data_IF_181472572490
#
_entry.id   IF_181472572490
#
_cell.length_a   1.000
_cell.length_b   1.000
_cell.length_c   1.000
_cell.angle_alpha   90.00
_cell.angle_beta   90.00
_cell.angle_gamma   90.00
#
_symmetry.space_group_name_H-M   'P 1'
#
loop_
_entity.id
_entity.type
_entity.pdbx_description
1 polymer ?
#
# COMPACT_ATOMS: atom_id res chain seq x y z
N UNK A 1 10.47 -56.23 11.56
CA UNK A 1 11.02 -55.11 12.49
C UNK A 1 10.53 -54.13 11.81
N UNK A 2 9.49 -53.34 12.57
CA UNK A 2 8.87 -52.31 11.73
C UNK A 2 9.25 -50.96 12.81
N UNK A 3 9.90 -50.18 12.59
CA UNK A 3 9.99 -48.76 13.09
C UNK A 3 8.86 -47.82 12.31
N UNK A 4 8.08 -47.47 13.43
CA UNK A 4 7.47 -46.10 12.88
C UNK A 4 8.49 -44.75 13.16
N UNK A 5 8.03 -44.12 12.03
CA UNK A 5 8.86 -42.88 12.48
C UNK A 5 7.70 -41.85 12.37
N UNK A 6 6.78 -40.78 13.62
CA UNK A 6 6.14 -40.11 12.84
C UNK A 6 7.01 -38.71 12.17
N UNK A 7 6.84 -38.59 11.60
CA UNK A 7 6.98 -37.28 10.49
C UNK A 7 5.99 -36.40 10.81
N UNK A 8 6.50 -35.38 12.17
CA UNK A 8 5.50 -34.29 12.56
C UNK A 8 5.56 -33.30 11.35
N UNK A 9 4.46 -33.33 11.00
CA UNK A 9 4.07 -32.56 10.00
C UNK A 9 3.96 -30.75 10.47
N UNK A 10 5.30 -30.25 9.59
CA UNK A 10 5.27 -28.92 10.00
C UNK A 10 3.73 -28.26 9.35
N UNK A 11 3.66 -27.00 10.18
CA UNK A 11 2.55 -26.37 9.74
C UNK A 11 2.50 -25.62 8.94
N UNK A 12 1.91 -26.29 7.47
CA UNK A 12 1.84 -25.26 6.30
C UNK A 12 1.51 -23.87 6.76
N UNK A 13 2.64 -22.79 7.03
CA UNK A 13 2.42 -21.50 6.00
C UNK A 13 1.38 -21.46 5.39
N UNK A 14 0.20 -21.10 5.48
CA UNK A 14 -0.78 -20.97 4.43
C UNK A 14 -0.11 -19.53 3.88
N UNK A 15 0.55 -19.46 2.78
CA UNK A 15 0.16 -17.94 1.89
C UNK A 15 -0.62 -17.81 1.65
N UNK A 16 -0.68 -16.36 2.63
CA UNK A 16 -1.94 -15.88 3.09
C UNK A 16 -1.86 -15.26 1.25
N UNK A 17 -3.04 -15.31 0.62
CA UNK A 17 -3.10 -14.25 -0.26
C UNK A 17 -2.93 -12.76 -0.30
N UNK A 18 -2.06 -12.11 -1.10
CA UNK A 18 -2.10 -10.84 -1.28
C UNK A 18 -3.33 -10.33 -0.65
N UNK A 19 -2.77 -8.69 -0.16
CA UNK A 19 -3.96 -8.18 0.14
C UNK A 19 -4.61 -7.24 -1.10
N UNK A 20 -5.83 -7.33 -1.27
CA UNK A 20 -6.02 -6.50 -2.43
C UNK A 20 -6.18 -4.93 -2.18
N UNK A 21 -6.52 -4.06 -3.24
CA UNK A 21 -6.90 -2.81 -2.98
C UNK A 21 -8.23 -2.19 -2.11
N UNK A 22 -8.89 -3.63 -3.20
CA UNK A 22 -10.46 -3.11 -2.81
C UNK A 22 -10.62 -3.74 -1.15
N UNK A 23 -9.95 -4.91 -0.52
CA UNK A 23 -9.63 -5.51 0.73
C UNK A 23 -9.14 -4.66 1.26
N UNK A 24 -8.13 -3.62 1.03
CA UNK A 24 -7.60 -2.22 1.90
C UNK A 24 -8.44 -0.92 2.23
N UNK A 25 -9.56 -0.90 0.81
CA UNK A 25 -10.48 0.40 0.93
C UNK A 25 -11.62 -0.55 1.79
N UNK A 26 -11.77 -1.43 2.19
CA UNK A 26 -13.09 -2.01 3.03
C UNK A 26 -12.47 -1.89 4.52
N UNK A 27 -11.60 -2.47 4.76
CA UNK A 27 -10.78 -2.10 5.88
C UNK A 27 -10.93 -0.69 6.36
N UNK A 28 -10.41 0.47 5.27
CA UNK A 28 -10.48 1.73 5.65
C UNK A 28 -11.85 1.95 6.16
N UNK A 29 -12.79 1.93 5.43
CA UNK A 29 -14.45 2.38 5.95
C UNK A 29 -14.70 1.63 6.67
N UNK A 30 -14.18 0.23 7.28
CA UNK A 30 -14.61 -0.43 8.36
C UNK A 30 -13.51 0.11 9.88
N UNK A 31 -12.71 0.97 9.35
CA UNK A 31 -11.36 1.40 10.65
C UNK A 31 -10.55 0.42 10.64
N UNK A 32 -10.79 -0.87 10.11
CA UNK A 32 -9.29 -2.35 10.70
C UNK A 32 -8.18 -1.90 10.07
N UNK A 33 -7.67 -0.99 11.00
CA UNK A 33 -5.92 -0.14 10.40
C UNK A 33 -4.84 -1.15 10.44
N UNK A 34 -5.43 -2.29 10.86
CA UNK A 34 -4.15 -3.47 10.92
C UNK A 34 -4.09 -3.82 9.57
N UNK A 35 -5.38 -4.71 8.91
CA UNK A 35 -5.31 -4.54 7.74
C UNK A 35 -4.82 -3.86 6.72
N UNK A 36 -5.09 -2.60 6.49
CA UNK A 36 -4.80 -1.49 6.35
C UNK A 36 -2.78 -1.32 6.04
N UNK A 37 -2.50 -1.60 7.42
CA UNK A 37 -1.07 -1.91 7.32
C UNK A 37 -0.42 -3.05 7.26
N UNK A 38 -1.04 -4.17 7.01
CA UNK A 38 -0.58 -5.47 6.23
C UNK A 38 -0.41 -5.13 4.81
N UNK A 39 -1.50 -4.17 4.18
CA UNK A 39 -1.24 -4.21 3.14
C UNK A 39 -0.18 -3.22 2.54
N UNK A 40 -0.09 -1.79 3.37
CA UNK A 40 0.80 -1.28 3.02
C UNK A 40 1.95 -1.64 2.86
N UNK A 41 2.50 -2.24 4.24
CA UNK A 41 3.79 -3.60 4.28
C UNK A 41 4.25 -4.49 2.94
N UNK A 42 3.24 -4.97 2.74
CA UNK A 42 3.27 -5.83 1.45
C UNK A 42 3.93 -4.75 0.40
N UNK A 43 2.79 -3.50 0.18
CA UNK A 43 3.10 -3.12 -1.23
C UNK A 43 5.10 -2.27 -1.17
N UNK A 44 4.90 -1.52 0.02
CA UNK A 44 6.59 -1.24 0.45
C UNK A 44 7.40 -2.21 0.23
N UNK A 45 7.24 -3.77 -0.10
CA UNK A 45 8.21 -4.45 -0.33
C UNK A 45 8.42 -4.33 -1.58
N UNK A 46 7.07 -3.99 -2.45
CA UNK A 46 7.14 -4.06 -4.29
C UNK A 46 7.65 -2.85 -4.45
N UNK A 47 7.54 -1.72 -3.71
CA UNK A 47 8.20 -0.07 -3.98
C UNK A 47 9.26 0.05 -3.94
N UNK A 48 10.04 -0.82 -3.28
CA UNK A 48 11.39 -0.96 -2.68
C UNK A 48 12.20 -1.59 -3.77
N UNK A 49 11.62 -2.62 -4.49
CA UNK A 49 12.17 -3.02 -5.38
C UNK A 49 12.59 -2.01 -6.61
N UNK A 50 12.07 -0.98 -7.19
CA UNK A 50 12.21 0.14 -7.94
C UNK A 50 13.09 0.91 -7.54
N UNK A 51 14.68 0.74 -8.01
CA UNK A 51 15.47 1.37 -7.77
C UNK A 51 15.74 3.07 -7.84
N UNK A 52 14.38 3.76 -8.75
CA UNK A 52 14.38 4.57 -9.10
C UNK A 52 13.84 5.51 -7.94
N UNK A 53 13.13 4.69 -6.60
CA UNK A 53 12.41 5.71 -5.85
C UNK A 53 10.83 6.28 -6.53
N UNK A 54 10.20 5.96 -7.82
CA UNK A 54 8.72 6.39 -8.27
C UNK A 54 8.07 5.11 -7.66
N UNK A 55 8.09 4.34 -7.24
CA UNK A 55 7.78 3.00 -6.73
C UNK A 55 7.10 3.76 -5.40
N UNK A 56 7.82 3.95 -4.25
CA UNK A 56 7.86 4.67 -2.97
C UNK A 56 6.30 5.67 -3.19
N UNK A 57 6.59 6.70 -4.67
CA UNK A 57 5.73 7.96 -4.72
C UNK A 57 4.66 6.91 -5.19
N UNK A 58 4.40 6.56 -6.08
CA UNK A 58 3.44 6.01 -6.72
C UNK A 58 2.69 4.79 -5.84
N UNK A 59 3.02 4.32 -4.41
CA UNK A 59 2.22 3.45 -3.29
C UNK A 59 2.10 4.59 -2.56
N UNK A 60 2.36 6.00 -2.42
CA UNK A 60 1.88 6.68 -1.73
C UNK A 60 0.47 7.73 -2.21
N UNK A 61 0.80 7.99 -3.78
CA UNK A 61 -0.42 8.47 -3.77
C UNK A 61 -1.20 7.56 -4.24
N UNK A 62 -1.19 5.96 -4.58
CA UNK A 62 -2.36 5.07 -4.37
C UNK A 62 -2.65 5.25 -3.12
N UNK A 63 -2.01 5.15 -1.89
CA UNK A 63 -3.39 4.76 -0.72
C UNK A 63 -3.88 6.46 -0.63
N UNK A 64 -3.08 7.43 -0.53
CA UNK A 64 -4.00 8.24 -0.87
C UNK A 64 -5.45 8.09 -1.52
N UNK A 65 -5.77 7.81 -2.97
CA UNK A 65 -6.37 7.44 -3.49
C UNK A 65 -7.36 6.78 -3.13
N UNK A 66 -6.89 5.57 -2.04
CA UNK A 66 -7.87 4.53 -1.19
C UNK A 66 -8.61 5.32 -0.07
N UNK A 67 -7.63 6.44 0.37
CA UNK A 67 -8.38 7.25 1.20
C UNK A 67 -9.15 8.01 1.03
N UNK A 68 -8.70 8.55 0.19
CA UNK A 68 -9.82 9.21 -1.05
C UNK A 68 -11.26 8.94 -1.12
N UNK A 69 -11.01 7.79 -1.73
CA UNK A 69 -12.49 6.20 -1.93
C UNK A 69 -13.18 6.00 -1.00
N UNK A 70 -12.29 5.94 0.60
CA UNK A 70 -13.01 5.78 1.89
C UNK A 70 -13.85 6.93 2.34
N UNK A 71 -13.60 7.68 1.88
CA UNK A 71 -14.16 9.37 2.69
C UNK A 71 -12.96 10.02 3.58
N UNK A 72 -11.99 9.34 3.91
CA UNK A 72 -11.07 9.89 5.20
C UNK A 72 -9.93 11.01 4.29
N UNK A 73 -11.50 12.36 3.94
CA UNK A 73 -10.01 13.26 3.40
C UNK A 73 -9.08 14.11 3.51
N UNK A 74 -9.10 14.23 4.97
CA UNK A 74 -8.14 14.80 5.61
C UNK A 74 -6.55 14.08 5.27
N UNK A 75 -6.80 13.00 5.75
CA UNK A 75 -5.42 11.51 5.42
C UNK A 75 -5.09 11.68 4.01
N UNK A 76 -6.17 11.42 3.00
CA UNK A 76 -6.05 11.82 1.95
C UNK A 76 -5.02 12.71 1.24
N UNK A 77 -5.86 14.15 1.79
CA UNK A 77 -4.73 14.87 1.43
C UNK A 77 -3.74 15.29 2.23
N UNK A 78 -3.25 14.80 3.26
CA UNK A 78 -1.98 14.72 3.47
C UNK A 78 -1.00 13.77 3.09
N UNK A 79 -1.47 12.47 2.77
CA UNK A 79 -0.75 11.50 2.04
C UNK A 79 -0.42 12.23 0.65
N UNK A 80 -1.39 12.64 0.05
CA UNK A 80 -1.37 13.21 -1.35
C UNK A 80 -0.13 14.37 -1.57
N UNK A 81 -0.14 15.30 -0.51
CA UNK A 81 0.87 16.18 -0.59
C UNK A 81 1.98 16.09 -0.08
N UNK A 82 2.46 14.88 0.69
CA UNK A 82 3.39 14.35 0.81
C UNK A 82 3.96 13.61 -0.53
N UNK A 83 3.07 12.48 -1.21
CA UNK A 83 3.60 12.17 -2.07
C UNK A 83 3.79 13.36 -3.66
N UNK A 84 2.90 14.36 -3.28
CA UNK A 84 3.60 15.44 -4.22
C UNK A 84 4.64 16.03 -4.09
N UNK A 85 4.71 16.54 -2.60
CA UNK A 85 6.41 16.91 -2.49
C UNK A 85 7.63 16.01 -2.46
N UNK A 86 7.15 14.83 -2.13
CA UNK A 86 8.49 13.65 -2.20
C UNK A 86 8.80 13.67 -4.06
N UNK A 87 7.79 13.47 -4.88
CA UNK A 87 8.06 13.98 -6.65
C UNK A 87 8.47 14.58 -7.08
N UNK A 88 7.80 16.26 -6.40
CA UNK A 88 8.46 17.32 -7.15
C UNK A 88 10.09 17.59 -6.37
N UNK A 89 10.33 16.82 -5.10
CA UNK A 89 12.24 16.94 -5.12
C UNK A 89 12.61 16.11 -5.69
N UNK A 90 12.18 14.84 -5.67
CA UNK A 90 12.88 14.34 -7.09
C UNK A 90 12.73 14.29 -8.29
N UNK A 91 12.33 15.22 -9.11
CA UNK A 91 12.06 15.63 -9.86
C UNK A 91 10.94 15.14 -10.89
N UNK A 92 10.79 14.17 -10.21
CA UNK A 92 9.20 13.28 -11.40
C UNK A 92 8.24 14.37 -11.84
N UNK A 93 8.12 15.05 -12.44
CA UNK A 93 7.08 16.15 -12.99
C UNK A 93 6.18 15.09 -13.40
N UNK A 94 5.35 14.02 -14.03
CA UNK A 94 5.02 13.69 -14.33
C UNK A 94 3.95 13.22 -12.73
N UNK A 95 4.78 12.46 -12.23
CA UNK A 95 4.11 11.94 -10.92
C UNK A 95 3.63 13.10 -10.61
N UNK A 96 4.46 14.20 -10.22
CA UNK A 96 3.88 15.86 -9.08
C UNK A 96 2.43 16.10 -10.15
N UNK A 97 2.85 15.92 -11.36
CA UNK A 97 1.53 16.72 -12.26
C UNK A 97 -0.11 16.08 -11.81
N UNK A 98 0.45 14.42 -11.76
CA UNK A 98 -0.93 13.82 -12.04
C UNK A 98 -1.23 13.93 -10.15
N UNK A 99 -0.47 13.59 -9.42
CA UNK A 99 -0.79 14.18 -7.87
C UNK A 99 -1.33 15.36 -7.73
N UNK A 100 -0.82 16.51 -8.23
CA UNK A 100 -1.34 18.19 -8.45
C UNK A 100 -3.40 18.16 -8.99
N UNK A 101 -3.30 17.66 -9.88
CA UNK A 101 -4.36 17.50 -10.79
C UNK A 101 -5.77 16.58 -9.82
N UNK A 102 -4.92 15.88 -8.43
CA UNK A 102 -6.08 15.20 -7.58
C UNK A 102 -6.50 16.02 -6.10
N UNK A 103 -5.32 16.40 -5.93
CA UNK A 103 -5.18 17.61 -5.03
C UNK A 103 -6.47 19.00 -5.53
N UNK A 104 -6.25 19.33 -6.84
CA UNK A 104 -7.06 19.73 -6.68
C UNK A 104 -8.53 20.10 -7.45
N UNK A 105 -8.90 18.87 -7.49
CA UNK A 105 -10.45 18.11 -7.81
C UNK A 105 -10.94 17.80 -6.03
N UNK A 106 -10.16 17.83 -4.87
CA UNK A 106 -10.53 17.18 -3.96
C UNK A 106 -11.11 18.67 -2.91
#
# INVERSE_FOLDING_TARGET
>A
MSIEMPSGGSPDKKEQEPITDQQCLDAMKQGNFELVKDWYAEQEKIADQDPSGLGRINLTMRLGGLQLEAGLMDYAFDTLQDAYEDAHRQGYTDAASKIREILEQM
#
